data_IF_748061157319
#
_entry.id   IF_748061157319
#
_cell.length_a   1.000
_cell.length_b   1.000
_cell.length_c   1.000
_cell.angle_alpha   90.00
_cell.angle_beta   90.00
_cell.angle_gamma   90.00
#
_symmetry.space_group_name_H-M   'P 1'
#
loop_
_entity.id
_entity.type
_entity.pdbx_description
1 polymer ?
#
# COMPACT_ATOMS: atom_id res chain seq x y z
N UNK A 1 4.19 -11.58 -17.31
CA UNK A 1 3.25 -10.68 -17.87
C UNK A 1 3.74 -9.54 -18.12
N UNK A 2 3.78 -8.51 -17.46
CA UNK A 2 4.27 -7.32 -17.36
C UNK A 2 5.50 -6.80 -17.49
N UNK A 3 6.19 -6.92 -17.71
CA UNK A 3 7.70 -7.01 -18.87
C UNK A 3 7.32 -7.55 -20.29
N UNK A 4 6.69 -7.83 -20.28
CA UNK A 4 5.90 -8.80 -21.96
C UNK A 4 4.95 -7.33 -22.48
N UNK A 5 4.46 -7.04 -21.77
CA UNK A 5 3.06 -5.70 -21.84
C UNK A 5 4.24 -4.75 -21.65
N UNK A 6 4.93 -4.02 -21.19
CA UNK A 6 5.63 -3.43 -21.10
C UNK A 6 6.33 -2.73 -22.36
N UNK A 7 7.00 -4.17 -22.88
CA UNK A 7 8.11 -4.24 -24.12
C UNK A 7 7.35 -3.50 -25.36
N UNK A 8 5.90 -4.62 -25.05
CA UNK A 8 5.24 -4.34 -26.27
C UNK A 8 5.08 -2.92 -26.23
N UNK A 9 4.12 -1.91 -25.33
CA UNK A 9 4.11 -0.57 -25.06
C UNK A 9 5.23 0.13 -25.86
N UNK A 10 6.46 -0.30 -25.59
CA UNK A 10 7.16 0.65 -26.10
C UNK A 10 7.90 0.86 -27.36
N UNK A 11 7.76 -1.07 -27.82
CA UNK A 11 8.68 -0.97 -29.16
C UNK A 11 7.03 -0.69 -30.06
N UNK A 12 5.91 -0.88 -30.39
CA UNK A 12 4.87 -0.75 -31.09
C UNK A 12 3.89 0.60 -30.64
N UNK A 13 4.49 1.53 -29.73
CA UNK A 13 3.46 2.48 -29.00
C UNK A 13 2.25 2.27 -28.80
N UNK A 14 1.91 0.80 -28.91
CA UNK A 14 0.42 0.40 -28.89
C UNK A 14 -0.16 1.21 -27.18
N UNK A 15 -0.83 1.64 -26.75
CA UNK A 15 -1.93 1.39 -25.82
C UNK A 15 -2.62 0.75 -25.26
N UNK A 16 -2.78 -0.51 -25.85
CA UNK A 16 -2.85 -1.52 -25.57
C UNK A 16 -2.28 -2.63 -25.61
N UNK A 17 -2.25 -3.91 -24.32
CA UNK A 17 -1.84 -5.12 -23.99
C UNK A 17 -1.86 -5.50 -25.17
N UNK A 18 -0.63 -6.95 -25.68
CA UNK A 18 -0.75 -7.73 -26.30
C UNK A 18 -1.35 -8.77 -25.52
N UNK A 19 -1.89 -9.84 -26.55
CA UNK A 19 -2.43 -11.53 -26.07
C UNK A 19 -1.67 -11.82 -25.47
N UNK A 20 -1.47 -12.69 -24.52
CA UNK A 20 -0.49 -13.53 -23.93
C UNK A 20 -1.56 -14.80 -23.88
N UNK A 21 -0.72 -15.74 -24.41
CA UNK A 21 -1.25 -17.09 -24.87
C UNK A 21 -0.51 -18.00 -23.60
N UNK A 22 -0.13 -18.37 -22.47
CA UNK A 22 0.20 -19.14 -21.44
C UNK A 22 0.52 -20.33 -22.33
N UNK A 23 1.54 -20.75 -22.17
CA UNK A 23 1.91 -22.24 -22.64
C UNK A 23 2.94 -22.69 -21.22
N UNK A 24 2.74 -23.99 -20.73
CA UNK A 24 3.40 -24.96 -20.10
C UNK A 24 3.65 -26.19 -20.94
N UNK A 25 5.57 -26.31 -20.69
CA UNK A 25 6.12 -27.91 -20.97
C UNK A 25 6.36 -28.39 -19.82
N UNK A 26 5.55 -29.71 -19.44
CA UNK A 26 5.82 -30.40 -18.70
C UNK A 26 6.97 -31.03 -18.83
N UNK A 27 8.28 -31.70 -18.30
CA UNK A 27 8.91 -32.88 -19.05
C UNK A 27 9.01 -33.33 -17.30
N UNK A 28 8.08 -33.84 -16.48
CA UNK A 28 8.23 -34.06 -15.34
C UNK A 28 8.64 -35.93 -15.64
N UNK A 29 8.94 -37.19 -14.76
CA UNK A 29 8.52 -38.28 -14.46
C UNK A 29 6.91 -39.09 -13.74
N UNK A 30 6.63 -38.07 -13.12
CA UNK A 30 5.31 -38.27 -12.97
C UNK A 30 3.89 -37.75 -13.75
N UNK A 31 2.92 -38.20 -13.36
CA UNK A 31 1.68 -37.89 -14.48
C UNK A 31 1.41 -36.32 -13.69
N UNK A 32 1.27 -35.30 -14.58
CA UNK A 32 0.79 -34.31 -14.19
C UNK A 32 -0.93 -34.43 -13.76
N UNK A 33 -0.89 -34.01 -12.55
CA UNK A 33 -2.17 -33.53 -12.03
C UNK A 33 -2.93 -32.54 -11.46
N UNK A 34 -1.88 -30.96 -11.55
CA UNK A 34 -2.43 -29.82 -11.50
C UNK A 34 -3.39 -29.49 -12.28
N UNK A 35 -4.84 -28.94 -11.47
CA UNK A 35 -5.59 -28.00 -12.42
C UNK A 35 -4.66 -26.86 -14.05
N UNK A 36 -5.51 -27.39 -14.96
CA UNK A 36 -4.68 -26.34 -16.00
C UNK A 36 -5.59 -25.18 -16.32
N UNK A 37 -6.75 -25.02 -15.09
CA UNK A 37 -7.67 -24.02 -15.13
C UNK A 37 -6.23 -22.79 -13.90
N UNK A 38 -6.26 -21.37 -14.34
CA UNK A 38 -5.86 -20.45 -13.16
C UNK A 38 -6.40 -20.51 -12.11
N UNK A 39 -8.00 -20.58 -11.81
CA UNK A 39 -8.99 -20.27 -11.11
C UNK A 39 -9.05 -21.41 -10.38
N UNK A 40 -8.89 -22.75 -10.71
CA UNK A 40 -8.76 -24.11 -9.61
C UNK A 40 -7.74 -24.27 -9.31
N UNK A 41 -6.72 -23.76 -9.04
CA UNK A 41 -5.97 -23.26 -8.15
C UNK A 41 -5.79 -22.98 -6.89
N UNK A 42 -6.98 -22.25 -6.47
CA UNK A 42 -7.69 -21.40 -5.04
C UNK A 42 -8.56 -22.27 -4.82
N UNK A 43 -8.52 -21.94 -3.34
CA UNK A 43 -9.50 -22.34 -2.63
C UNK A 43 -11.26 -22.20 -3.23
N UNK A 44 -11.17 -20.99 -3.09
CA UNK A 44 -12.25 -20.47 -4.10
C UNK A 44 -12.35 -19.58 -5.30
N UNK A 45 -11.99 -20.60 -6.18
CA UNK A 45 -12.18 -20.41 -7.34
C UNK A 45 -13.43 -19.19 -8.60
N UNK A 46 -14.69 -19.08 -7.08
CA UNK A 46 -15.75 -18.22 -8.17
C UNK A 46 -15.50 -17.47 -7.53
N UNK A 47 -14.58 -16.65 -5.86
CA UNK A 47 -14.35 -15.48 -6.14
C UNK A 47 -13.49 -14.62 -6.56
N UNK A 48 -12.01 -15.70 -6.80
CA UNK A 48 -11.37 -15.21 -7.84
C UNK A 48 -11.74 -14.72 -8.81
N UNK A 49 -12.13 -15.89 -9.65
CA UNK A 49 -12.32 -15.61 -10.73
C UNK A 49 -13.29 -13.89 -11.33
N UNK A 50 -13.98 -14.19 -10.50
CA UNK A 50 -14.57 -12.53 -10.14
C UNK A 50 -14.60 -11.81 -9.67
N UNK A 51 -13.38 -11.51 -8.93
CA UNK A 51 -12.26 -10.35 -8.77
C UNK A 51 -11.56 -10.23 -10.18
N UNK A 52 -11.01 -10.96 -10.59
CA UNK A 52 -9.79 -10.59 -11.58
C UNK A 52 -10.49 -10.76 -13.09
N UNK A 53 -11.67 -11.28 -13.28
CA UNK A 53 -12.22 -10.71 -14.70
C UNK A 53 -13.21 -9.74 -15.05
N UNK A 54 -14.08 -9.49 -13.68
CA UNK A 54 -14.48 -7.87 -13.99
C UNK A 54 -13.64 -6.54 -13.54
N UNK A 55 -14.43 -5.45 -13.81
CA UNK A 55 -13.59 -4.08 -13.53
C UNK A 55 -13.08 -4.26 -12.04
N UNK A 56 -11.68 -4.17 -11.90
CA UNK A 56 -11.02 -3.33 -10.38
C UNK A 56 -11.54 -2.88 -9.90
N UNK A 57 -10.93 -2.91 -8.44
CA UNK A 57 -11.68 -2.09 -7.49
C UNK A 57 -10.62 -0.72 -7.70
N UNK A 58 -10.95 0.28 -8.14
CA UNK A 58 -10.21 1.67 -8.27
C UNK A 58 -10.38 2.38 -6.81
N UNK A 59 -9.90 2.32 -5.88
CA UNK A 59 -9.58 3.20 -4.53
C UNK A 59 -9.28 4.27 -4.86
N UNK A 60 -9.83 5.50 -5.13
CA UNK A 60 -9.51 7.06 -5.50
C UNK A 60 -9.56 8.06 -4.02
N UNK A 61 -8.42 8.25 -3.07
CA UNK A 61 -7.90 8.30 -1.92
C UNK A 61 -8.99 10.14 -1.66
N UNK A 62 -8.49 10.42 -2.99
CA UNK A 62 -8.95 12.07 -3.25
C UNK A 62 -10.89 12.10 -3.06
N UNK A 63 -11.44 10.53 -3.59
CA UNK A 63 -12.99 11.07 -3.26
C UNK A 63 -13.09 10.30 -1.70
N UNK A 64 -12.65 9.91 -0.77
CA UNK A 64 -12.41 9.93 0.47
C UNK A 64 -12.37 11.47 1.23
N UNK A 65 -13.41 11.61 2.21
CA UNK A 65 -13.27 13.04 3.04
C UNK A 65 -12.04 12.50 4.25
N UNK A 66 -11.14 13.40 4.61
CA UNK A 66 -10.49 13.60 5.62
C UNK A 66 -11.08 12.70 6.97
N UNK A 67 -12.18 13.54 7.25
CA UNK A 67 -13.21 12.74 8.45
C UNK A 67 -13.00 11.47 8.68
N UNK A 68 -13.23 10.60 7.33
CA UNK A 68 -13.68 8.40 6.96
C UNK A 68 -11.90 8.12 7.19
N UNK A 69 -11.33 8.92 6.73
CA UNK A 69 -9.76 8.45 6.02
C UNK A 69 -9.54 8.87 7.79
N UNK A 70 -9.48 9.56 9.00
CA UNK A 70 -8.79 9.83 9.86
C UNK A 70 -9.88 8.47 11.18
N UNK A 71 -10.77 8.16 10.30
CA UNK A 71 -11.89 7.20 11.27
C UNK A 71 -10.35 5.98 11.33
N UNK A 72 -10.10 5.26 10.45
CA UNK A 72 -9.64 3.90 10.36
C UNK A 72 -8.23 4.06 10.77
N UNK A 73 -7.86 3.42 11.80
CA UNK A 73 -6.70 3.28 12.47
C UNK A 73 -5.61 2.68 11.60
N UNK A 74 -6.30 1.76 11.04
CA UNK A 74 -5.14 0.81 9.92
C UNK A 74 -4.72 1.54 8.75
N UNK A 75 -5.23 1.95 7.51
CA UNK A 75 -5.53 2.36 6.27
C UNK A 75 -5.51 3.34 6.32
N UNK A 76 -6.44 4.20 7.00
CA UNK A 76 -6.44 5.70 7.20
C UNK A 76 -5.63 6.86 6.94
N UNK A 77 -4.69 6.29 7.98
CA UNK A 77 -3.74 7.34 8.05
C UNK A 77 -3.05 7.15 7.03
N UNK A 78 -2.52 6.29 6.52
CA UNK A 78 -1.48 5.94 5.11
C UNK A 78 -2.13 6.64 4.15
N UNK A 79 -3.80 6.32 3.84
CA UNK A 79 -4.73 7.34 2.52
C UNK A 79 -4.52 8.67 2.97
N UNK A 80 -4.83 9.38 4.11
CA UNK A 80 -4.96 10.45 4.62
C UNK A 80 -3.10 10.75 4.18
N UNK A 81 -2.38 10.47 4.18
CA UNK A 81 -1.40 11.04 3.72
C UNK A 81 -0.74 10.63 2.14
N UNK A 82 -1.31 10.06 1.65
CA UNK A 82 -1.35 9.68 0.38
C UNK A 82 -1.78 10.59 -0.47
N UNK A 83 -3.36 11.23 -0.01
CA UNK A 83 -3.99 12.26 -0.75
C UNK A 83 -3.57 13.50 -0.55
N UNK A 84 -2.60 13.75 0.40
CA UNK A 84 -2.40 14.97 0.92
C UNK A 84 -0.45 14.78 0.29
N UNK A 85 0.11 13.85 -0.19
CA UNK A 85 1.75 13.54 -0.68
C UNK A 85 2.15 15.04 -1.47
N UNK A 86 1.82 14.92 -2.22
CA UNK A 86 2.16 16.43 -2.63
C UNK A 86 1.77 18.16 -2.67
N UNK A 87 1.41 17.82 -1.36
CA UNK A 87 1.14 19.59 -1.02
C UNK A 87 2.09 19.90 -0.03
N UNK A 88 2.80 21.23 -0.34
CA UNK A 88 3.74 21.95 -0.13
C UNK A 88 4.32 21.70 1.17
N UNK A 89 2.86 22.02 2.01
CA UNK A 89 3.53 21.41 3.60
C UNK A 89 2.58 20.49 4.61
N UNK A 90 3.21 19.63 4.08
CA UNK A 90 3.13 18.08 4.93
C UNK A 90 3.00 18.08 6.38
N UNK A 91 3.92 19.30 6.92
CA UNK A 91 3.68 19.64 8.29
C UNK A 91 2.57 19.52 8.94
N UNK A 92 1.99 20.64 8.63
CA UNK A 92 0.73 20.62 8.70
C UNK A 92 -0.56 19.50 8.79
N UNK A 93 -0.17 18.54 7.96
CA UNK A 93 -0.60 17.45 8.07
C UNK A 93 -0.50 16.55 8.81
N UNK A 94 0.99 16.52 9.12
CA UNK A 94 1.21 15.65 10.54
C UNK A 94 0.83 16.25 11.66
N UNK A 95 0.62 17.60 12.18
CA UNK A 95 0.11 18.22 13.26
C UNK A 95 -1.74 17.72 13.17
N UNK A 96 -2.23 17.42 12.05
CA UNK A 96 -3.55 17.18 11.72
C UNK A 96 -3.80 15.98 12.43
N UNK A 97 -2.88 15.07 12.26
CA UNK A 97 -2.88 13.55 12.70
C UNK A 97 -2.54 12.81 13.80
N UNK A 98 -1.67 14.16 14.91
CA UNK A 98 -1.05 13.74 16.02
C UNK A 98 -1.73 13.50 17.11
N UNK A 99 -2.94 13.98 17.43
CA UNK A 99 -3.74 13.51 18.58
C UNK A 99 -4.46 11.87 17.99
N UNK A 100 -4.52 11.55 17.04
CA UNK A 100 -4.79 10.43 16.88
C UNK A 100 -3.56 9.31 16.82
N UNK A 101 -2.24 9.59 16.99
CA UNK A 101 -1.04 8.52 16.77
C UNK A 101 -1.76 8.10 17.86
N UNK A 102 -1.95 8.22 19.44
CA UNK A 102 -1.57 7.28 20.62
C UNK A 102 -2.79 6.47 19.92
N UNK A 103 -4.02 6.65 19.85
CA UNK A 103 -5.35 5.62 19.45
C UNK A 103 -4.90 4.87 18.33
N UNK A 104 -3.90 5.60 17.70
CA UNK A 104 -3.55 4.40 16.61
C UNK A 104 -2.44 2.79 16.92
N UNK A 105 -1.69 3.89 17.60
CA UNK A 105 -0.57 2.69 18.74
C UNK A 105 -0.85 2.08 19.57
N UNK A 106 -2.30 1.83 19.68
CA UNK A 106 -2.60 0.62 20.82
C UNK A 106 -3.23 -0.81 19.86
N UNK A 107 -3.11 -0.29 18.66
CA UNK A 107 -3.90 -1.22 17.94
C UNK A 107 -2.90 -2.31 17.72
N UNK A 108 -2.91 -3.39 17.92
CA UNK A 108 -1.89 -4.43 18.26
C UNK A 108 -1.51 -4.72 17.04
N UNK A 109 -1.37 -4.28 15.90
CA UNK A 109 -0.49 -4.22 14.80
C UNK A 109 0.54 -3.24 14.39
N UNK A 110 0.60 -2.50 15.26
CA UNK A 110 0.70 -1.17 15.18
C UNK A 110 2.18 -0.12 14.79
N UNK A 111 3.33 -1.09 14.93
CA UNK A 111 5.11 -0.62 14.42
C UNK A 111 4.85 -0.23 13.15
N UNK A 112 4.64 -1.17 12.59
CA UNK A 112 4.70 -1.56 11.17
C UNK A 112 4.20 -0.60 10.51
N UNK A 113 2.59 -0.18 10.92
CA UNK A 113 2.40 1.07 9.76
C UNK A 113 2.53 2.31 10.44
N UNK A 114 3.07 2.52 11.71
CA UNK A 114 3.73 4.14 11.60
C UNK A 114 5.21 4.19 11.23
N UNK A 115 5.85 2.82 11.10
CA UNK A 115 6.93 2.85 9.77
C UNK A 115 6.51 3.06 8.43
N UNK A 116 5.21 2.48 8.39
CA UNK A 116 4.91 2.54 6.71
C UNK A 116 4.74 3.88 6.31
N UNK A 117 3.20 4.51 6.83
CA UNK A 117 3.33 6.12 6.04
C UNK A 117 4.81 6.58 7.07
N UNK A 118 5.64 6.65 7.90
CA UNK A 118 6.55 7.47 7.84
C UNK A 118 7.35 7.40 6.78
N UNK A 119 7.99 6.56 6.44
CA UNK A 119 8.61 5.98 5.03
C UNK A 119 7.90 6.82 4.27
N UNK A 120 6.86 6.11 4.06
CA UNK A 120 5.74 7.06 2.25
C UNK A 120 6.28 9.19 2.63
N UNK A 121 6.17 9.18 3.64
CA UNK A 121 6.07 10.69 4.02
C UNK A 121 7.67 11.64 4.19
N UNK A 122 8.22 10.82 4.89
CA UNK A 122 9.59 11.15 5.07
C UNK A 122 10.30 11.58 3.53
N UNK A 123 9.71 10.85 2.51
CA UNK A 123 10.11 10.74 0.89
C UNK A 123 10.35 12.39 0.53
N UNK A 124 9.15 13.07 1.24
CA UNK A 124 8.29 14.03 0.52
C UNK A 124 8.67 15.41 1.24
N UNK A 125 8.84 15.15 2.96
CA UNK A 125 8.71 16.18 4.10
C UNK A 125 9.78 16.59 3.41
N UNK A 126 9.65 18.02 3.59
CA UNK A 126 11.05 18.89 3.86
C UNK A 126 12.19 18.66 4.61
N UNK A 127 13.56 18.56 4.68
CA UNK A 127 14.15 18.48 5.79
C UNK A 127 14.19 19.18 6.51
N UNK A 128 13.71 20.71 6.47
CA UNK A 128 13.83 21.65 7.87
C UNK A 128 12.48 20.92 8.85
N UNK A 129 11.68 20.40 8.41
CA UNK A 129 10.12 20.02 9.06
C UNK A 129 10.80 18.32 9.46
N UNK A 130 11.64 17.75 9.45
CA UNK A 130 11.91 16.84 10.28
C UNK A 130 12.14 16.43 11.43
N UNK A 131 12.75 17.60 11.88
CA UNK A 131 12.54 17.59 13.64
C UNK A 131 11.31 18.01 14.00
N UNK A 132 10.94 18.81 13.55
CA UNK A 132 9.59 18.74 14.20
C UNK A 132 8.65 17.89 14.27
N UNK A 133 8.37 16.74 12.91
CA UNK A 133 8.01 15.54 12.63
C UNK A 133 8.56 14.52 14.22
N UNK A 134 9.71 14.33 14.20
CA UNK A 134 10.25 14.00 15.33
C UNK A 134 9.67 13.75 16.93
N UNK A 135 9.49 15.18 16.99
CA UNK A 135 9.06 15.73 18.25
C UNK A 135 7.74 15.88 18.64
N UNK A 136 6.74 15.40 17.19
CA UNK A 136 5.38 15.27 17.29
C UNK A 136 5.37 13.63 17.77
N UNK A 137 5.92 12.66 17.43
CA UNK A 137 6.41 11.90 17.51
C UNK A 137 6.45 11.02 18.93
N UNK A 138 7.22 11.86 19.38
CA UNK A 138 8.24 11.70 21.14
C UNK A 138 7.14 12.18 21.53
N UNK A 139 6.32 13.26 21.44
CA UNK A 139 5.19 13.84 22.24
C UNK A 139 4.27 13.02 22.80
N UNK A 140 4.24 12.44 21.20
CA UNK A 140 2.39 11.84 20.99
C UNK A 140 2.59 9.93 21.36
N UNK A 141 3.69 9.66 21.39
CA UNK A 141 4.08 8.50 21.58
C UNK A 141 4.44 7.60 22.40
N UNK A 142 3.89 6.91 23.48
CA UNK A 142 4.60 7.04 24.88
C UNK A 142 5.77 6.20 25.03
N UNK A 143 6.89 6.23 25.79
CA UNK A 143 8.45 6.23 25.84
C UNK A 143 8.76 4.63 25.56
N UNK A 144 8.04 4.01 26.36
CA UNK A 144 8.03 2.35 26.27
C UNK A 144 7.69 1.47 24.77
N UNK A 145 7.85 1.89 24.04
CA UNK A 145 7.40 1.54 22.32
C UNK A 145 8.81 2.38 21.55
N UNK A 146 9.58 3.33 21.88
CA UNK A 146 10.29 4.21 21.64
C UNK A 146 12.04 3.62 21.36
N UNK A 147 11.62 2.41 22.28
CA UNK A 147 13.08 1.24 21.86
C UNK A 147 13.01 0.77 20.60
N UNK A 148 12.04 0.18 20.46
CA UNK A 148 11.62 -0.50 18.97
C UNK A 148 12.12 0.97 17.59
N UNK A 149 11.93 1.65 17.94
CA UNK A 149 11.96 2.67 16.43
C UNK A 149 13.24 2.70 16.39
N UNK A 150 14.00 3.00 17.03
CA UNK A 150 15.23 3.68 17.17
C UNK A 150 16.77 2.57 16.31
N UNK A 151 16.32 1.23 16.70
CA UNK A 151 16.83 0.19 16.72
C UNK A 151 17.19 -0.58 15.32
N UNK A 152 16.77 0.07 14.33
CA UNK A 152 16.44 -0.37 12.57
C UNK A 152 17.62 0.87 12.14
#
# INVERSE_FOLDING_TARGET
MLNIAEYHMKTTKSKKFPFIYPLVFYNGIQKYNAPLNLWELFENSELVKATWTNDYQLINVHDVSDKELKKNAWSGILQFFMKHIHERDLLKRWEEIADLLPKFAKVNISIDYIELFLFYTLTKIKQSDIMEVENILKSKLNSKKEKKLWEV
#
